data_IF_498687427584
#
_entry.id   IF_498687427584
#
_cell.length_a   1.000
_cell.length_b   1.000
_cell.length_c   1.000
_cell.angle_alpha   90.00
_cell.angle_beta   90.00
_cell.angle_gamma   90.00
#
_symmetry.space_group_name_H-M   'P 1'
#
loop_
_entity.id
_entity.type
_entity.pdbx_description
1 polymer ?
#
# COMPACT_ATOMS: atom_id res chain seq x y z
N UNK A 1 42.61 -8.17 75.46
CA UNK A 1 42.94 -8.64 74.39
C UNK A 1 41.76 -8.38 73.52
N UNK A 2 41.48 -7.01 72.68
CA UNK A 2 41.00 -6.71 71.79
C UNK A 2 40.29 -6.77 70.60
N UNK A 3 39.98 -7.92 69.87
CA UNK A 3 39.93 -7.90 68.11
C UNK A 3 39.51 -7.25 67.61
N UNK A 4 40.10 -6.48 66.94
CA UNK A 4 39.45 -5.74 65.92
C UNK A 4 38.98 -6.59 64.75
N UNK A 5 37.83 -6.25 64.65
CA UNK A 5 37.13 -6.81 63.13
C UNK A 5 37.45 -5.83 62.22
N UNK A 6 38.06 -5.88 61.19
CA UNK A 6 38.17 -4.99 59.81
C UNK A 6 37.05 -5.79 59.26
N UNK A 7 35.89 -4.58 58.82
CA UNK A 7 34.73 -4.94 58.08
C UNK A 7 35.43 -4.74 56.53
N UNK A 8 36.12 -5.30 55.48
CA UNK A 8 36.12 -4.41 54.42
C UNK A 8 35.07 -4.89 53.65
N UNK A 9 34.13 -3.75 53.63
CA UNK A 9 33.66 -3.04 52.44
C UNK A 9 33.82 -3.21 51.42
N UNK A 10 33.82 -4.42 50.62
CA UNK A 10 33.84 -3.95 49.00
C UNK A 10 32.87 -3.59 48.53
N UNK A 11 33.10 -1.92 47.93
CA UNK A 11 32.19 -1.43 47.69
C UNK A 11 32.41 -2.33 45.72
N UNK A 12 31.59 -3.26 45.49
CA UNK A 12 30.57 -3.83 44.24
C UNK A 12 29.85 -2.68 43.30
N UNK A 13 30.94 -1.67 43.08
CA UNK A 13 30.50 -0.60 42.25
C UNK A 13 30.10 -1.67 40.79
N UNK A 14 28.79 -2.00 40.53
CA UNK A 14 28.41 -2.17 39.46
C UNK A 14 27.95 -1.53 38.86
N UNK A 15 29.79 -1.51 37.55
CA UNK A 15 29.47 -1.00 36.35
C UNK A 15 28.40 -1.31 35.22
N UNK A 16 27.06 -1.21 35.93
CA UNK A 16 26.01 -1.04 34.99
C UNK A 16 26.62 -0.47 33.43
N UNK A 17 26.29 -1.33 32.38
CA UNK A 17 26.82 -0.53 31.21
C UNK A 17 25.83 0.25 30.70
N UNK A 18 26.08 1.80 30.67
CA UNK A 18 25.07 2.83 30.26
C UNK A 18 24.99 2.64 29.03
N UNK A 19 22.95 1.66 29.08
CA UNK A 19 22.99 1.42 28.34
C UNK A 19 22.55 3.06 27.14
N UNK A 20 23.66 3.42 26.74
CA UNK A 20 23.79 4.44 25.65
C UNK A 20 22.83 4.43 24.97
N UNK A 21 21.08 5.31 25.12
CA UNK A 21 20.26 5.41 24.33
C UNK A 21 20.48 5.76 23.32
N UNK A 22 20.05 5.19 21.91
CA UNK A 22 20.67 4.75 20.53
C UNK A 22 20.08 6.95 20.45
N UNK A 23 20.61 7.60 19.71
CA UNK A 23 20.20 8.80 19.34
C UNK A 23 19.37 8.58 18.28
N UNK A 24 18.40 10.11 17.43
CA UNK A 24 17.59 9.41 16.78
C UNK A 24 17.95 9.37 15.28
N UNK A 25 19.15 9.94 15.25
CA UNK A 25 20.27 9.78 13.88
C UNK A 25 20.35 8.13 13.90
N UNK A 26 20.92 7.62 15.19
CA UNK A 26 21.24 5.93 14.82
C UNK A 26 19.54 5.51 14.69
N UNK A 27 18.66 5.64 15.34
CA UNK A 27 17.27 4.99 14.74
C UNK A 27 16.89 5.28 13.11
N UNK A 28 16.83 6.23 12.89
CA UNK A 28 16.46 6.76 11.47
C UNK A 28 17.59 5.80 10.62
N UNK A 29 18.85 5.64 10.76
CA UNK A 29 19.46 5.69 9.92
C UNK A 29 19.42 3.63 9.92
N UNK A 30 19.09 3.27 10.59
CA UNK A 30 18.42 1.37 10.86
C UNK A 30 17.40 1.38 9.95
N UNK A 31 16.51 2.80 10.08
CA UNK A 31 14.98 2.81 9.36
C UNK A 31 15.30 2.82 7.80
N UNK A 32 16.47 3.25 7.64
CA UNK A 32 16.77 3.28 6.29
C UNK A 32 17.45 1.81 5.87
N UNK A 33 18.05 1.75 6.35
CA UNK A 33 18.68 0.42 6.09
C UNK A 33 17.50 -1.22 6.05
N UNK A 34 16.45 -0.79 6.54
CA UNK A 34 14.86 -1.70 7.03
C UNK A 34 14.22 -1.48 5.48
N UNK A 35 14.10 0.34 5.34
CA UNK A 35 13.51 0.31 4.04
C UNK A 35 14.20 0.16 2.47
N UNK A 36 15.56 -0.35 2.26
CA UNK A 36 16.02 -0.77 1.37
C UNK A 36 16.05 -2.06 1.28
N UNK A 37 16.28 -2.54 2.34
CA UNK A 37 15.99 -4.09 2.56
C UNK A 37 14.76 -4.62 2.13
N UNK A 38 13.64 -3.96 1.87
CA UNK A 38 12.80 -4.64 1.79
C UNK A 38 12.16 -4.03 0.21
N UNK A 39 13.21 -3.50 -0.73
CA UNK A 39 12.91 -3.41 -2.28
C UNK A 39 14.53 -4.25 -2.76
N UNK A 40 15.28 -4.97 -2.30
CA UNK A 40 16.09 -5.77 -2.56
C UNK A 40 15.84 -7.58 -2.47
N UNK A 41 14.39 -7.51 -2.28
CA UNK A 41 14.28 -9.12 -1.42
C UNK A 41 13.23 -9.48 -2.89
N UNK A 42 12.89 -8.48 -3.54
CA UNK A 42 11.68 -8.77 -4.63
C UNK A 42 12.52 -9.55 -5.85
N UNK A 43 13.56 -10.15 -6.02
CA UNK A 43 14.50 -10.44 -6.75
C UNK A 43 14.90 -11.88 -6.68
N UNK A 44 14.94 -12.38 -4.96
CA UNK A 44 15.77 -13.66 -4.66
C UNK A 44 14.65 -14.30 -4.19
N UNK A 45 13.74 -15.31 -4.76
CA UNK A 45 12.47 -16.25 -3.70
C UNK A 45 13.58 -16.88 -2.86
N UNK A 46 14.32 -16.59 -1.47
CA UNK A 46 14.54 -17.34 -0.37
C UNK A 46 13.29 -17.14 0.47
N UNK A 47 12.56 -17.92 0.12
CA UNK A 47 11.21 -17.90 1.51
C UNK A 47 11.83 -18.61 2.87
N UNK A 48 12.84 -18.53 2.94
CA UNK A 48 13.09 -18.43 4.51
C UNK A 48 14.04 -17.27 5.28
N UNK A 49 14.12 -16.21 4.58
CA UNK A 49 14.71 -14.90 4.70
C UNK A 49 14.25 -13.67 5.63
N UNK A 50 14.26 -13.68 6.76
CA UNK A 50 13.45 -12.96 7.57
C UNK A 50 13.64 -11.34 7.72
N UNK A 51 12.72 -11.02 6.29
CA UNK A 51 12.58 -9.34 6.41
C UNK A 51 12.33 -8.20 7.44
N UNK A 52 13.41 -7.70 7.77
CA UNK A 52 13.33 -6.98 8.60
C UNK A 52 12.15 -5.35 8.46
N UNK A 53 11.56 -5.59 9.52
CA UNK A 53 10.96 -4.68 10.05
C UNK A 53 10.85 -3.10 10.69
N UNK A 54 10.37 -2.40 10.73
CA UNK A 54 10.33 -1.05 11.76
C UNK A 54 10.20 -1.74 13.33
N UNK A 55 9.06 -2.64 13.35
CA UNK A 55 8.51 -3.40 14.76
C UNK A 55 10.74 -3.87 15.04
N UNK A 56 11.26 -4.75 14.47
CA UNK A 56 12.88 -4.50 14.67
C UNK A 56 13.95 -3.72 15.40
N UNK A 57 13.42 -2.46 14.79
CA UNK A 57 14.52 -1.50 15.30
C UNK A 57 13.56 -0.60 16.17
N UNK A 58 12.10 -1.02 16.86
CA UNK A 58 11.34 -0.42 18.43
C UNK A 58 12.36 -1.45 19.34
N UNK A 59 12.21 -3.26 19.01
CA UNK A 59 12.82 -3.82 19.69
C UNK A 59 14.11 -3.75 19.87
N UNK A 60 15.22 -3.19 18.92
CA UNK A 60 16.46 -2.97 18.95
C UNK A 60 16.84 -1.81 20.02
N UNK A 61 16.26 -1.28 20.03
CA UNK A 61 16.16 0.55 20.17
C UNK A 61 15.01 0.45 21.79
N UNK A 62 14.56 -0.27 22.18
CA UNK A 62 13.45 -0.33 23.11
C UNK A 62 12.48 0.92 22.90
N UNK A 63 12.08 0.89 21.88
CA UNK A 63 11.34 2.64 21.53
C UNK A 63 9.43 2.15 22.11
N UNK A 64 9.45 3.15 22.39
CA UNK A 64 7.84 3.16 22.84
C UNK A 64 6.87 3.41 20.69
N UNK A 65 5.55 2.67 21.30
CA UNK A 65 5.48 3.04 19.37
C UNK A 65 5.28 4.41 18.46
N UNK A 66 4.88 5.40 19.78
CA UNK A 66 5.11 7.09 19.24
C UNK A 66 6.53 7.15 19.23
N UNK A 67 7.46 7.06 20.04
CA UNK A 67 8.61 7.18 19.37
C UNK A 67 9.31 6.60 17.84
N UNK A 68 8.67 5.00 17.62
CA UNK A 68 9.01 4.39 16.56
C UNK A 68 8.47 5.51 15.34
N UNK A 69 7.04 6.09 15.93
CA UNK A 69 5.95 6.32 14.60
C UNK A 69 6.88 8.31 14.49
N UNK A 70 7.12 8.93 15.48
CA UNK A 70 8.36 10.12 15.33
C UNK A 70 9.47 9.76 14.61
N UNK A 71 10.19 8.48 14.54
CA UNK A 71 11.15 8.27 13.81
C UNK A 71 10.74 8.41 12.06
N UNK A 72 9.60 7.52 11.88
CA UNK A 72 9.02 7.17 10.89
C UNK A 72 9.19 8.38 9.60
N UNK A 73 8.12 9.20 11.05
CA UNK A 73 7.62 10.70 10.25
C UNK A 73 8.94 11.06 10.06
N UNK A 74 9.74 11.25 10.37
CA UNK A 74 11.21 12.28 10.43
C UNK A 74 11.79 11.42 9.45
N UNK A 75 11.89 10.14 8.69
CA UNK A 75 12.30 9.24 7.81
C UNK A 75 11.52 9.99 6.54
N UNK A 76 10.36 9.70 6.41
CA UNK A 76 9.55 10.06 5.26
C UNK A 76 9.36 11.95 4.66
N UNK A 77 9.98 12.52 5.84
CA UNK A 77 10.34 13.65 5.48
C UNK A 77 11.92 14.30 5.64
N UNK A 78 12.96 13.33 5.37
CA UNK A 78 14.36 13.82 5.34
C UNK A 78 14.81 14.07 3.93
N UNK A 79 14.10 13.73 3.22
CA UNK A 79 14.61 13.67 1.67
C UNK A 79 13.49 14.48 1.01
N UNK A 80 14.04 15.35 0.27
CA UNK A 80 13.24 16.72 -0.81
C UNK A 80 12.63 15.83 -1.86
N UNK A 81 11.33 16.52 -1.96
CA UNK A 81 10.77 16.12 -3.24
C UNK A 81 11.40 15.93 -4.95
N UNK A 82 12.65 17.08 -4.93
CA UNK A 82 13.37 16.83 -5.89
C UNK A 82 14.53 16.05 -5.69
N UNK A 83 14.90 14.80 -4.70
CA UNK A 83 15.88 13.85 -4.74
C UNK A 83 16.12 13.37 -5.70
N UNK A 84 17.27 13.07 -5.89
CA UNK A 84 17.73 12.44 -7.30
C UNK A 84 17.96 10.87 -6.81
N UNK A 85 18.93 11.00 -5.95
CA UNK A 85 19.42 9.49 -5.52
C UNK A 85 18.15 8.55 -5.36
N UNK A 86 18.38 7.63 -5.92
CA UNK A 86 17.47 6.38 -6.12
C UNK A 86 17.11 5.74 -4.46
N UNK A 87 18.32 5.57 -4.01
CA UNK A 87 18.14 4.76 -2.60
C UNK A 87 17.48 5.96 -1.48
N UNK A 88 17.94 6.59 -1.77
CA UNK A 88 16.88 8.11 -1.00
C UNK A 88 15.29 8.15 -0.96
N UNK A 89 15.05 8.00 -2.42
CA UNK A 89 13.86 8.46 -2.76
C UNK A 89 13.24 6.87 -2.49
N UNK A 90 13.71 5.57 -2.88
CA UNK A 90 13.21 4.42 -2.04
C UNK A 90 12.76 4.45 -0.55
N UNK A 91 13.39 5.00 0.05
CA UNK A 91 13.43 5.18 1.62
C UNK A 91 12.21 6.39 1.84
N UNK A 92 12.36 7.05 1.26
CA UNK A 92 11.12 8.16 1.93
C UNK A 92 9.63 7.50 1.07
N UNK A 93 9.36 6.48 -0.17
CA UNK A 93 8.53 6.05 -0.61
C UNK A 93 7.77 5.30 0.79
N UNK A 94 8.76 4.14 1.24
CA UNK A 94 8.69 3.22 1.81
C UNK A 94 7.87 3.75 3.64
N UNK A 95 8.54 5.02 3.68
CA UNK A 95 8.92 5.70 5.08
C UNK A 95 6.96 6.54 5.05
N UNK A 96 6.77 6.59 4.14
CA UNK A 96 5.10 7.42 3.32
C UNK A 96 4.16 6.35 3.37
N UNK A 97 4.94 5.15 3.37
CA UNK A 97 3.64 3.83 3.29
C UNK A 97 3.42 3.10 4.96
N UNK A 98 4.83 3.34 5.50
CA UNK A 98 5.23 3.00 6.90
C UNK A 98 3.71 4.45 7.96
N UNK A 99 3.67 5.45 7.08
CA UNK A 99 3.23 6.42 8.49
C UNK A 99 1.81 6.24 8.31
N UNK A 100 1.20 5.21 7.23
CA UNK A 100 -0.21 5.08 7.28
C UNK A 100 -0.38 3.30 8.18
N UNK A 101 0.73 2.76 8.01
CA UNK A 101 0.92 1.25 9.20
C UNK A 101 0.99 1.48 10.19
N UNK A 102 1.59 3.14 11.06
CA UNK A 102 1.86 3.02 12.27
C UNK A 102 1.08 4.72 12.71
N UNK A 103 0.86 5.16 11.92
CA UNK A 103 -0.19 6.14 12.28
C UNK A 103 -1.64 5.98 12.39
N UNK A 104 -2.24 7.45 12.72
CA UNK A 104 -4.04 7.24 12.78
C UNK A 104 -4.52 7.81 11.42
N UNK A 105 -6.05 7.33 11.65
CA UNK A 105 -6.59 8.59 10.43
C UNK A 105 -6.24 10.31 10.76
N UNK A 106 -5.27 10.66 11.78
CA UNK A 106 -4.60 11.83 12.08
C UNK A 106 -3.78 12.35 10.89
N UNK A 107 -3.46 11.09 9.66
CA UNK A 107 -1.87 11.52 9.51
C UNK A 107 -2.50 11.66 7.65
N UNK A 108 -4.17 11.22 7.60
CA UNK A 108 -4.48 11.43 6.25
C UNK A 108 -4.31 12.56 5.49
N UNK A 109 -4.10 13.81 6.10
CA UNK A 109 -4.34 15.09 5.59
C UNK A 109 -2.86 15.46 4.77
N UNK A 110 -2.06 14.87 5.93
CA UNK A 110 -0.62 14.87 5.73
C UNK A 110 -0.60 13.72 4.17
N UNK A 111 -0.41 12.77 4.36
CA UNK A 111 -0.59 11.72 2.98
C UNK A 111 -1.39 11.99 1.94
N UNK A 112 -2.43 12.49 2.21
CA UNK A 112 -3.31 13.35 0.72
C UNK A 112 -2.76 14.67 0.30
N UNK A 113 -1.74 14.89 1.02
CA UNK A 113 -1.18 16.60 0.65
C UNK A 113 0.18 15.91 -0.27
N UNK A 114 0.75 14.50 -0.05
CA UNK A 114 1.73 13.72 -1.13
C UNK A 114 1.30 13.15 -1.68
N UNK A 115 0.04 12.37 -2.04
CA UNK A 115 -0.87 11.74 -2.86
C UNK A 115 -1.12 13.04 -4.64
N UNK A 116 -1.74 13.84 -3.92
CA UNK A 116 -2.04 15.11 -4.92
C UNK A 116 -0.78 15.84 -5.58
N UNK A 117 0.23 15.55 -4.77
CA UNK A 117 1.58 16.04 -5.97
C UNK A 117 2.08 15.34 -6.67
N UNK A 118 1.80 15.70 -7.75
CA UNK A 118 2.26 14.77 -9.37
C UNK A 118 3.70 15.04 -9.36
N UNK A 119 4.36 15.33 -8.44
CA UNK A 119 6.05 16.23 -8.91
C UNK A 119 6.68 14.86 -7.62
N UNK A 120 5.60 14.76 -6.59
CA UNK A 120 6.14 13.51 -5.17
C UNK A 120 6.53 12.61 -5.74
N UNK A 121 8.13 11.68 -5.91
CA UNK A 121 7.85 10.34 -6.35
C UNK A 121 7.27 9.66 -5.40
N UNK A 122 6.95 9.47 -3.79
CA UNK A 122 6.33 9.20 -2.69
C UNK A 122 4.68 9.15 -3.36
N UNK A 123 4.35 9.74 -4.23
CA UNK A 123 2.76 9.88 -4.65
C UNK A 123 1.82 8.10 -4.61
N UNK A 124 2.89 7.43 -4.95
CA UNK A 124 2.05 5.92 -5.30
C UNK A 124 1.93 5.53 -3.86
N UNK A 125 2.88 5.25 -3.08
CA UNK A 125 3.04 4.61 -1.78
C UNK A 125 1.73 5.48 -1.08
N UNK A 126 1.93 7.14 -0.81
CA UNK A 126 0.90 7.78 -0.33
C UNK A 126 -0.73 7.55 -1.01
N UNK A 127 -0.98 7.01 -2.27
CA UNK A 127 -1.84 6.75 -2.86
C UNK A 127 -2.64 5.32 -1.99
N UNK A 128 -2.03 4.29 -1.87
CA UNK A 128 -2.11 3.07 -1.53
C UNK A 128 -2.24 3.25 -0.57
N UNK A 129 -1.94 3.92 0.70
CA UNK A 129 -2.25 4.07 1.87
C UNK A 129 -3.14 4.80 2.06
N UNK A 130 -3.57 5.81 1.53
CA UNK A 130 -4.84 6.61 1.81
C UNK A 130 -5.93 5.89 1.36
N UNK A 131 -6.07 4.76 -0.05
CA UNK A 131 -6.92 3.69 -0.18
C UNK A 131 -7.26 2.90 0.54
N UNK A 132 -6.05 2.06 1.49
CA UNK A 132 -6.38 1.44 2.92
C UNK A 132 -6.71 1.99 3.79
N UNK A 133 -6.25 3.00 4.15
CA UNK A 133 -7.30 3.63 5.72
C UNK A 133 -8.38 4.22 5.62
N UNK A 134 -8.99 4.24 4.07
CA UNK A 134 -10.12 4.71 4.09
C UNK A 134 -11.21 3.53 3.20
N UNK A 135 -11.27 2.44 3.34
CA UNK A 135 -11.44 1.63 2.37
C UNK A 135 -12.93 1.38 3.51
N UNK A 136 -12.89 1.78 4.59
CA UNK A 136 -14.27 1.31 5.26
C UNK A 136 -14.87 2.98 5.23
N UNK A 137 -14.87 3.71 5.14
CA UNK A 137 -14.84 4.95 5.46
C UNK A 137 -16.24 5.81 4.10
N UNK A 138 -16.86 6.74 4.63
CA UNK A 138 -17.59 7.71 3.30
C UNK A 138 -16.55 8.16 2.53
N UNK A 139 -15.18 8.39 2.87
CA UNK A 139 -14.73 9.27 1.67
C UNK A 139 -13.48 8.44 0.91
N UNK A 140 -13.72 7.11 0.98
CA UNK A 140 -13.53 5.87 0.44
C UNK A 140 -13.69 6.29 -1.35
N UNK A 141 -15.04 6.22 -1.59
CA UNK A 141 -14.81 6.35 -2.73
C UNK A 141 -15.24 7.77 -3.72
N UNK A 142 -15.19 8.97 -2.96
CA UNK A 142 -15.00 10.12 -3.38
C UNK A 142 -13.42 10.28 -3.81
N UNK A 143 -11.87 9.64 -2.68
CA UNK A 143 -11.08 9.25 -3.46
C UNK A 143 -10.72 8.62 -4.50
N UNK A 144 -11.19 7.55 -4.26
CA UNK A 144 -11.40 6.63 -5.46
C UNK A 144 -11.78 7.84 -7.27
N UNK A 145 -12.96 8.35 -6.84
CA UNK A 145 -13.19 9.00 -8.01
C UNK A 145 -12.26 10.18 -8.71
N UNK A 146 -12.17 10.73 -7.47
CA UNK A 146 -10.61 11.99 -7.40
C UNK A 146 -9.77 11.47 -8.63
N UNK A 147 -8.71 10.23 -7.47
CA UNK A 147 -7.84 9.44 -8.54
C UNK A 147 -8.03 9.06 -9.85
N UNK A 148 -8.95 8.55 -10.26
CA UNK A 148 -9.48 8.01 -11.77
C UNK A 148 -10.35 8.94 -12.42
N UNK A 149 -10.25 10.03 -11.73
CA UNK A 149 -10.84 11.01 -13.41
C UNK A 149 -9.88 12.76 -13.04
N UNK A 150 -8.84 12.77 -12.01
CA UNK A 150 -7.74 13.83 -11.76
C UNK A 150 -7.08 13.26 -12.94
N UNK A 151 -7.09 13.98 -13.94
CA UNK A 151 -5.74 13.02 -15.21
C UNK A 151 -4.72 14.50 -14.98
N UNK A 152 -4.99 15.18 -14.69
CA UNK A 152 -3.53 16.42 -14.39
C UNK A 152 -2.73 15.95 -13.01
N UNK A 153 -3.68 15.32 -12.01
CA UNK A 153 -2.63 15.23 -10.79
C UNK A 153 -1.74 13.65 -11.18
N UNK A 154 -2.92 12.70 -11.46
CA UNK A 154 -2.69 11.32 -11.28
C UNK A 154 -2.36 10.65 -12.50
N UNK A 155 -0.86 9.91 -12.88
CA UNK A 155 -0.67 9.71 -14.45
C UNK A 155 -1.73 8.28 -14.79
N UNK A 156 -1.77 7.70 -15.68
CA UNK A 156 -2.72 6.53 -16.01
C UNK A 156 -2.08 5.81 -15.64
N UNK A 157 -1.29 5.52 -15.39
CA UNK A 157 -0.32 4.42 -14.61
C UNK A 157 -1.01 4.05 -12.78
N UNK A 158 -0.91 4.97 -11.90
CA UNK A 158 -1.56 5.62 -10.75
C UNK A 158 -2.99 5.37 -10.88
N UNK A 159 -3.85 5.67 -12.06
CA UNK A 159 -4.92 5.50 -12.48
C UNK A 159 -5.16 4.02 -12.38
N UNK A 160 -4.44 3.33 -13.26
CA UNK A 160 -4.39 2.00 -13.51
C UNK A 160 -4.00 0.78 -12.78
N UNK A 161 -3.36 1.69 -11.21
CA UNK A 161 -2.80 1.01 -10.15
C UNK A 161 -4.06 1.29 -9.40
N UNK A 162 -4.68 1.83 -8.94
CA UNK A 162 -5.87 2.16 -8.26
C UNK A 162 -7.11 0.68 -8.75
N UNK A 163 -7.40 0.37 -9.81
CA UNK A 163 -8.30 -0.44 -10.41
C UNK A 163 -7.70 -2.14 -10.03
N UNK A 164 -6.12 -2.25 -9.81
CA UNK A 164 -5.64 -3.08 -9.62
C UNK A 164 -5.65 -3.25 -7.95
N UNK A 165 -5.56 -2.45 -6.99
CA UNK A 165 -5.67 -2.16 -5.57
C UNK A 165 -6.72 -2.40 -5.56
N UNK A 166 -8.23 -1.88 -5.60
CA UNK A 166 -9.33 -2.06 -5.97
C UNK A 166 -9.49 -3.90 -6.29
N UNK A 167 -9.69 -4.24 -7.01
CA UNK A 167 -9.58 -5.72 -7.36
C UNK A 167 -8.89 -6.44 -6.20
N UNK A 168 -7.52 -6.32 -5.67
CA UNK A 168 -6.91 -6.95 -5.12
C UNK A 168 -7.80 -7.03 -3.37
N UNK A 169 -8.48 -5.65 -3.34
CA UNK A 169 -9.34 -5.95 -1.89
C UNK A 169 -10.65 -6.32 -2.09
N UNK A 170 -11.06 -6.43 -3.22
CA UNK A 170 -12.26 -7.49 -3.25
C UNK A 170 -11.95 -8.88 -3.38
N UNK A 171 -10.39 -9.18 -3.77
CA UNK A 171 -10.44 -11.24 -3.48
C UNK A 171 -9.80 -11.05 -1.97
N UNK A 172 -9.56 -10.60 -1.62
CA UNK A 172 -9.55 -10.48 0.10
C UNK A 172 -10.71 -10.58 0.68
N UNK A 173 -11.54 -10.67 0.02
CA UNK A 173 -13.19 -10.58 0.26
C UNK A 173 -13.75 -11.05 2.04
N UNK A 174 -13.17 -12.53 2.17
CA UNK A 174 -12.82 -13.48 3.08
C UNK A 174 -12.64 -12.27 4.48
N UNK A 175 -12.01 -11.35 4.63
CA UNK A 175 -11.92 -11.23 5.94
C UNK A 175 -12.49 -9.85 5.75
N UNK A 176 -12.85 -9.07 4.88
CA UNK A 176 -12.95 -7.23 4.52
C UNK A 176 -14.52 -7.21 4.70
N UNK A 177 -15.06 -6.41 5.91
CA UNK A 177 -16.46 -5.95 6.14
C UNK A 177 -16.70 -5.18 4.95
N UNK A 178 -16.07 -4.24 4.65
CA UNK A 178 -16.14 -3.53 3.32
C UNK A 178 -17.11 -3.93 2.30
N UNK A 179 -16.21 -5.38 1.96
CA UNK A 179 -16.56 -5.88 0.73
C UNK A 179 -17.61 -7.02 1.09
N UNK A 180 -18.25 -7.29 2.22
CA UNK A 180 -19.52 -7.60 2.59
C UNK A 180 -20.90 -6.89 2.87
N UNK A 181 -20.57 -5.34 2.76
CA UNK A 181 -21.67 -4.20 2.37
C UNK A 181 -22.01 -4.13 1.24
N UNK A 182 -23.14 -4.73 1.56
CA UNK A 182 -24.03 -4.78 -0.13
C UNK A 182 -24.26 -3.23 -0.65
N UNK A 183 -24.35 -2.35 0.00
CA UNK A 183 -24.43 -0.98 -0.73
C UNK A 183 -23.20 -0.19 -0.84
N UNK A 184 -22.17 -0.96 -0.21
CA UNK A 184 -20.65 -0.50 -0.89
C UNK A 184 -20.09 -1.41 -2.26
N UNK A 185 -20.80 -2.65 -2.45
CA UNK A 185 -20.43 -3.54 -3.38
C UNK A 185 -21.70 -3.40 -4.38
N UNK A 186 -22.79 -2.35 -4.23
CA UNK A 186 -22.78 -2.01 -5.36
C UNK A 186 -23.10 -0.66 -6.09
N UNK A 187 -22.60 0.21 -5.41
CA UNK A 187 -21.62 1.55 -6.05
C UNK A 187 -20.18 1.32 -6.49
N UNK A 188 -19.37 0.14 -5.99
CA UNK A 188 -18.12 0.06 -6.36
C UNK A 188 -18.46 -0.94 -7.91
N UNK A 189 -19.50 -1.73 -7.50
CA UNK A 189 -20.08 -2.37 -9.08
C UNK A 189 -20.49 -1.04 -10.16
N UNK A 190 -21.01 -0.42 -9.47
CA UNK A 190 -21.98 0.71 -10.18
C UNK A 190 -20.69 1.85 -11.30
N UNK A 191 -19.71 2.19 -10.58
CA UNK A 191 -18.34 2.79 -10.52
C UNK A 191 -17.43 1.87 -11.56
N UNK A 192 -17.43 0.97 -11.76
CA UNK A 192 -16.26 -0.07 -12.42
C UNK A 192 -17.26 -0.18 -13.89
N UNK A 193 -18.69 -0.09 -14.35
CA UNK A 193 -19.03 -0.25 -15.00
C UNK A 193 -19.23 0.92 -15.86
N UNK A 194 -19.23 2.31 -15.09
CA UNK A 194 -19.18 3.73 -15.64
C UNK A 194 -17.43 4.01 -16.18
N UNK A 195 -16.29 3.50 -15.38
CA UNK A 195 -15.14 4.20 -15.79
C UNK A 195 -14.60 2.50 -16.36
N UNK A 196 -14.62 1.48 -16.62
CA UNK A 196 -14.10 0.53 -17.60
C UNK A 196 -13.89 0.96 -19.17
N UNK A 197 -15.17 2.05 -19.37
CA UNK A 197 -14.42 2.57 -20.52
C UNK A 197 -13.57 3.66 -20.95
N UNK A 198 -12.96 4.10 -19.46
CA UNK A 198 -11.68 5.45 -19.67
C UNK A 198 -10.44 4.86 -19.64
N UNK A 199 -10.40 3.53 -18.90
CA UNK A 199 -8.54 3.03 -18.98
C UNK A 199 -8.66 1.45 -20.06
N UNK A 200 -8.15 1.51 -20.92
CA UNK A 200 -7.91 -0.13 -21.25
C UNK A 200 -6.90 -0.72 -20.39
N UNK A 201 -5.74 -0.54 -20.25
CA UNK A 201 -4.96 -1.35 -19.86
C UNK A 201 -5.34 -2.16 -18.16
N UNK A 202 -5.62 -1.48 -17.51
CA UNK A 202 -6.97 -2.12 -16.51
C UNK A 202 -8.13 -2.41 -16.14
N UNK A 203 -8.46 -2.20 -18.03
CA UNK A 203 -10.16 -3.09 -17.96
C UNK A 203 -10.48 -4.25 -17.54
N UNK A 204 -9.49 -5.73 -17.55
CA UNK A 204 -9.72 -6.86 -17.64
C UNK A 204 -9.82 -6.70 -16.24
N UNK A 205 -9.02 -6.22 -15.22
CA UNK A 205 -9.30 -6.21 -13.31
C UNK A 205 -10.59 -5.66 -12.87
N UNK A 206 -10.93 -4.64 -13.89
CA UNK A 206 -12.09 -3.86 -13.36
C UNK A 206 -13.39 -4.62 -14.03
N UNK A 207 -13.31 -5.54 -15.38
CA UNK A 207 -14.65 -6.31 -15.40
C UNK A 207 -14.59 -7.12 -15.02
N UNK A 208 -13.63 -8.56 -14.22
CA UNK A 208 -13.48 -9.01 -13.40
C UNK A 208 -13.76 -8.74 -12.03
N UNK A 209 -13.72 -7.52 -11.25
CA UNK A 209 -14.38 -6.91 -10.17
C UNK A 209 -15.69 -7.18 -10.24
N UNK A 210 -16.09 -6.15 -11.57
CA UNK A 210 -17.68 -5.85 -12.18
C UNK A 210 -18.44 -7.42 -12.14
N UNK A 211 -17.59 -8.30 -12.31
CA UNK A 211 -18.46 -9.73 -12.41
C UNK A 211 -18.30 -10.23 -11.13
N UNK A 212 -17.89 -10.31 -10.21
CA UNK A 212 -17.66 -10.67 -8.26
C UNK A 212 -18.68 -10.13 -8.00
N UNK A 213 -18.91 -8.67 -8.21
CA UNK A 213 -19.71 -7.95 -7.39
C UNK A 213 -20.97 -7.60 -7.72
N UNK A 214 -21.09 -8.14 -8.97
CA UNK A 214 -22.62 -8.48 -9.43
C UNK A 214 -22.38 -9.48 -10.59
N UNK A 215 -22.91 -10.79 -10.04
CA UNK A 215 -22.94 -11.72 -10.61
C UNK A 215 -23.50 -11.72 -12.09
N UNK A 216 -24.95 -11.08 -12.01
CA UNK A 216 -25.72 -11.29 -13.56
C UNK A 216 -24.59 -9.99 -14.43
N UNK A 217 -23.63 -9.36 -13.82
CA UNK A 217 -23.14 -8.68 -14.96
C UNK A 217 -22.77 -9.78 -15.71
N UNK A 218 -22.02 -10.73 -15.21
CA UNK A 218 -20.79 -11.50 -16.08
C UNK A 218 -21.36 -12.10 -17.36
N UNK A 219 -22.60 -12.61 -17.68
CA UNK A 219 -23.11 -13.18 -18.75
C UNK A 219 -24.41 -12.03 -19.38
N UNK A 220 -23.92 -10.79 -18.99
CA UNK A 220 -24.73 -9.40 -19.41
C UNK A 220 -24.28 -9.13 -20.51
N UNK A 221 -25.15 -8.59 -21.84
CA UNK A 221 -24.83 -7.90 -22.85
C UNK A 221 -24.28 -6.86 -22.79
N UNK A 222 -24.19 -5.87 -21.88
CA UNK A 222 -23.62 -4.89 -21.46
C UNK A 222 -21.89 -5.47 -21.38
N UNK A 223 -22.05 -6.29 -20.67
CA UNK A 223 -20.29 -7.21 -20.60
C UNK A 223 -19.79 -7.55 -21.85
N UNK A 224 -20.32 -7.60 -22.56
CA UNK A 224 -20.02 -8.01 -24.29
C UNK A 224 -19.66 -6.99 -24.55
N UNK A 225 -20.25 -5.88 -24.86
CA UNK A 225 -20.59 -4.27 -25.50
C UNK A 225 -19.16 -4.07 -25.00
N UNK A 226 -19.05 -3.71 -23.67
CA UNK A 226 -17.73 -3.01 -22.70
C UNK A 226 -16.31 -4.14 -23.27
N UNK A 227 -16.44 -5.05 -23.29
CA UNK A 227 -15.14 -5.82 -23.57
C UNK A 227 -14.86 -5.76 -25.03
N UNK A 228 -15.63 -5.60 -26.43
CA UNK A 228 -15.97 -5.72 -27.46
C UNK A 228 -15.15 -3.81 -28.23
N UNK A 229 -15.60 -3.06 -27.13
CA UNK A 229 -15.52 -1.97 -27.42
C UNK A 229 -13.93 -1.79 -26.97
N UNK A 230 -13.09 -2.20 -25.84
CA UNK A 230 -12.12 -2.16 -25.06
C UNK A 230 -11.41 -3.19 -26.04
N UNK A 231 -11.29 -3.86 -26.85
CA UNK A 231 -10.93 -4.92 -27.47
C UNK A 231 -9.79 -3.86 -28.49
N UNK A 232 -8.22 -3.74 -27.92
CA UNK A 232 -7.95 -2.74 -28.94
C UNK A 232 -7.40 -3.42 -30.44
N UNK A 233 -7.86 -2.50 -31.77
CA UNK A 233 -7.56 -3.40 -33.11
C UNK A 233 -5.76 -3.82 -32.82
N UNK A 234 -5.68 -4.96 -33.25
CA UNK A 234 -4.27 -5.68 -33.84
C UNK A 234 -3.83 -6.01 -32.84
N UNK A 235 -4.49 -6.03 -31.48
CA UNK A 235 -3.67 -6.70 -30.40
C UNK A 235 -3.66 -8.19 -30.65
N UNK A 236 -2.68 -8.71 -30.36
CA UNK A 236 -1.97 -10.31 -30.85
C UNK A 236 -1.17 -10.85 -29.19
N UNK A 237 -0.49 -12.33 -29.62
CA UNK A 237 -0.12 -12.97 -28.41
C UNK A 237 -1.13 -12.77 -27.11
N UNK A 238 -0.44 -12.62 -25.92
CA UNK A 238 -1.19 -13.49 -24.68
C UNK A 238 -2.16 -12.23 -24.26
N UNK A 239 -2.03 -11.45 -24.54
CA UNK A 239 -3.56 -10.06 -24.35
C UNK A 239 -4.21 -10.72 -25.13
N UNK A 240 -4.43 -10.74 -26.31
CA UNK A 240 -5.76 -11.28 -27.38
C UNK A 240 -6.01 -12.67 -26.71
N UNK A 241 -5.44 -13.41 -26.43
CA UNK A 241 -6.19 -14.31 -25.72
C UNK A 241 -6.67 -14.60 -24.63
N UNK A 242 -6.52 -14.02 -23.66
CA UNK A 242 -6.82 -13.26 -22.17
C UNK A 242 -8.35 -12.57 -22.53
N UNK A 243 -8.38 -11.89 -23.65
CA UNK A 243 -9.83 -10.55 -24.26
C UNK A 243 -10.58 -11.60 -24.61
N UNK A 244 -9.81 -13.16 -25.88
CA UNK A 244 -11.04 -14.05 -26.04
C UNK A 244 -11.64 -14.78 -25.01
N UNK A 245 -11.00 -14.83 -23.87
CA UNK A 245 -10.88 -15.40 -23.13
C UNK A 245 -12.51 -15.03 -22.05
N UNK A 246 -12.33 -13.66 -21.65
CA UNK A 246 -13.14 -13.33 -20.99
C UNK A 246 -14.68 -12.92 -22.10
N UNK A 247 -14.52 -12.87 -23.52
CA UNK A 247 -15.40 -12.71 -24.20
C UNK A 247 -16.13 -13.85 -24.49
N UNK A 248 -15.60 -15.38 -24.46
CA UNK A 248 -16.15 -16.48 -24.76
C UNK A 248 -16.38 -16.87 -23.01
N UNK A 249 -16.48 -16.14 -22.01
CA UNK A 249 -16.53 -16.32 -20.27
C UNK A 249 -17.83 -15.48 -20.51
N UNK A 250 -18.19 -14.53 -21.31
CA UNK A 250 -19.48 -13.25 -21.59
C UNK A 250 -20.55 -13.83 -22.41
N UNK A 251 -20.62 -15.20 -22.78
CA UNK A 251 -21.61 -15.71 -23.62
C UNK A 251 -22.49 -16.23 -22.54
N UNK A 252 -23.62 -16.69 -23.19
CA UNK A 252 -24.80 -16.86 -21.82
C UNK A 252 -24.36 -18.60 -21.86
N UNK A 253 -24.70 -19.01 -20.70
CA UNK A 253 -24.62 -20.54 -20.59
C UNK A 253 -25.66 -21.41 -21.30
N UNK A 254 -25.53 -22.38 -22.04
CA UNK A 254 -26.48 -22.90 -22.96
C UNK A 254 -27.93 -23.40 -21.69
N UNK A 255 -28.79 -23.08 -22.11
CA UNK A 255 -29.91 -22.97 -20.90
C UNK A 255 -30.23 -22.52 -20.20
N UNK A 256 -29.92 -20.84 -19.92
CA UNK A 256 -30.37 -19.82 -19.25
C UNK A 256 -30.95 -19.39 -20.20
#
# INVERSE_FOLDING_TARGET
MKKIKLLCSVVLSAIMPSVYAATQAERIAELERIALYEEEDDIDNNENEIIPTPADARRKFNLTDAQLFEDIKTLANKYNISETNVENRMCRSVAVGWVGFYGTTNELSYLRAIMNNPNDYAQESAMRTVLEMTKETDSFFPIVNDIVTNKTVFSEGLRGLTYVTLADMCNAANTNTFVNNVQIRSNIAAFFLDRATCEVDSTLYVDEVACRLNPSYRHSQQRRDNLARLRKPGLTGLPAQIYDAAQRDALPKEGE
#
